data_IF_415496325901
#
_entry.id   IF_415496325901
#
_cell.length_a   1.000
_cell.length_b   1.000
_cell.length_c   1.000
_cell.angle_alpha   90.00
_cell.angle_beta   90.00
_cell.angle_gamma   90.00
#
_symmetry.space_group_name_H-M   'P 1'
#
loop_
_entity.id
_entity.type
_entity.pdbx_description
1 polymer ?
#
# COMPACT_ATOMS: atom_id res chain seq x y z
N UNK A 1 -11.30 19.88 -22.62
CA UNK A 1 -11.18 18.93 -21.80
C UNK A 1 -11.67 17.50 -22.28
N UNK A 2 -11.15 16.86 -22.33
CA UNK A 2 -11.44 15.09 -22.62
C UNK A 2 -10.93 14.44 -21.25
N UNK A 3 -11.35 12.81 -21.91
CA UNK A 3 -10.46 11.88 -21.56
C UNK A 3 -9.28 11.10 -22.43
N UNK A 4 -8.40 10.82 -21.83
CA UNK A 4 -7.62 10.00 -22.49
C UNK A 4 -8.30 8.68 -22.90
N UNK A 5 -8.13 8.12 -24.48
CA UNK A 5 -8.18 6.45 -24.43
C UNK A 5 -7.71 5.47 -23.50
N UNK A 6 -8.45 4.72 -23.81
CA UNK A 6 -7.64 3.42 -22.85
C UNK A 6 -6.39 3.34 -23.62
N UNK A 7 -5.07 2.95 -22.31
CA UNK A 7 -4.17 3.22 -23.14
C UNK A 7 -3.50 1.52 -22.69
N UNK A 8 -2.75 0.90 -23.57
CA UNK A 8 -1.81 -0.52 -23.56
C UNK A 8 -0.63 -0.30 -23.01
N UNK A 9 -0.96 -0.98 -21.88
CA UNK A 9 0.97 -0.93 -20.70
C UNK A 9 1.60 -1.62 -21.30
N UNK A 10 1.89 -2.43 -22.77
CA UNK A 10 2.51 -3.00 -23.66
C UNK A 10 3.28 -1.68 -24.75
N UNK A 11 2.85 -0.63 -24.35
CA UNK A 11 2.95 0.38 -25.47
C UNK A 11 4.26 1.28 -24.68
N UNK A 12 4.27 1.07 -23.84
CA UNK A 12 5.12 1.53 -22.99
C UNK A 12 6.89 1.44 -23.16
N UNK A 13 7.03 2.85 -23.44
CA UNK A 13 8.81 2.94 -24.17
C UNK A 13 9.90 2.36 -22.42
N UNK A 14 9.91 1.42 -22.23
CA UNK A 14 10.85 0.79 -21.33
C UNK A 14 12.03 0.96 -21.28
N UNK A 15 11.96 2.12 -20.29
CA UNK A 15 13.53 2.40 -19.54
C UNK A 15 14.28 1.51 -18.84
N UNK A 16 13.48 0.96 -17.93
CA UNK A 16 13.97 -0.08 -17.12
C UNK A 16 12.97 -1.50 -16.84
N UNK A 17 13.38 -2.63 -16.65
CA UNK A 17 12.73 -4.04 -16.94
C UNK A 17 13.32 -5.02 -15.65
N UNK A 18 12.55 -5.59 -14.75
CA UNK A 18 13.20 -6.97 -14.39
C UNK A 18 12.09 -7.63 -14.23
N UNK A 19 12.56 -8.69 -14.28
CA UNK A 19 11.98 -9.84 -14.04
C UNK A 19 12.61 -10.73 -12.95
N UNK A 20 12.73 -10.68 -11.82
CA UNK A 20 12.97 -11.50 -10.88
C UNK A 20 13.13 -13.26 -10.69
N UNK A 21 12.20 -13.91 -11.52
CA UNK A 21 11.37 -14.92 -11.52
C UNK A 21 12.01 -15.88 -12.64
N UNK A 22 12.92 -15.01 -13.39
CA UNK A 22 14.20 -15.88 -14.23
C UNK A 22 15.14 -15.27 -14.36
N UNK A 23 16.43 -15.86 -14.41
CA UNK A 23 17.64 -15.78 -15.11
C UNK A 23 17.87 -15.29 -16.11
N UNK A 24 17.21 -15.69 -17.33
CA UNK A 24 16.68 -15.21 -19.04
C UNK A 24 15.39 -15.31 -18.99
N UNK A 25 14.80 -14.27 -19.04
CA UNK A 25 13.43 -14.24 -19.04
C UNK A 25 13.11 -14.13 -20.63
N UNK A 26 11.84 -14.42 -21.26
CA UNK A 26 11.38 -13.95 -22.39
C UNK A 26 11.82 -11.89 -22.55
N UNK A 27 12.85 -11.66 -23.78
CA UNK A 27 13.19 -9.92 -23.81
C UNK A 27 14.76 -9.90 -22.60
N UNK A 28 14.96 -8.76 -22.56
CA UNK A 28 16.06 -8.48 -22.15
C UNK A 28 15.72 -7.76 -20.57
N UNK A 29 16.65 -8.15 -19.56
CA UNK A 29 17.16 -7.45 -18.19
C UNK A 29 17.63 -6.00 -18.16
N UNK A 30 16.33 -5.31 -17.97
CA UNK A 30 17.14 -3.69 -18.19
C UNK A 30 17.28 -2.83 -16.92
N UNK A 31 18.25 -3.07 -16.37
CA UNK A 31 18.44 -2.41 -14.97
C UNK A 31 17.87 -1.03 -15.10
N UNK A 32 17.98 -0.26 -16.45
CA UNK A 32 18.32 1.65 -16.60
C UNK A 32 18.21 2.53 -15.64
N UNK A 33 18.21 3.01 -14.80
CA UNK A 33 18.24 4.07 -13.81
C UNK A 33 17.82 3.59 -12.39
N UNK A 34 18.56 3.17 -11.45
CA UNK A 34 18.43 2.70 -9.95
C UNK A 34 19.66 3.06 -8.89
N UNK A 35 19.22 2.97 -7.92
CA UNK A 35 19.68 3.01 -6.56
C UNK A 35 19.57 1.77 -6.08
N UNK A 36 19.36 0.39 -6.68
CA UNK A 36 18.94 -1.23 -6.07
C UNK A 36 20.05 -1.75 -5.26
N UNK A 37 21.57 -1.25 -6.53
CA UNK A 37 22.91 -1.76 -5.76
C UNK A 37 24.03 -0.72 -5.18
N UNK A 38 23.59 0.33 -5.28
CA UNK A 38 24.60 2.04 -4.57
C UNK A 38 24.45 1.14 -2.86
N UNK A 39 25.79 1.74 -2.75
CA UNK A 39 25.84 1.91 -1.02
C UNK A 39 25.40 2.84 -0.41
N UNK A 40 24.24 2.85 0.70
CA UNK A 40 23.73 3.99 1.33
C UNK A 40 24.62 4.39 2.11
N UNK A 41 25.44 5.55 1.77
CA UNK A 41 26.38 6.25 2.60
C UNK A 41 26.63 7.74 2.08
N UNK A 42 26.48 8.84 2.93
CA UNK A 42 26.12 9.89 3.11
C UNK A 42 27.62 10.30 2.03
N UNK A 43 27.38 11.39 0.73
CA UNK A 43 28.07 11.63 -0.06
C UNK A 43 28.67 13.13 0.72
N UNK A 44 30.19 12.85 1.26
CA UNK A 44 30.64 13.99 1.67
C UNK A 44 31.10 15.22 0.73
N UNK A 45 31.01 14.93 -0.58
CA UNK A 45 31.42 15.56 -1.76
C UNK A 45 31.18 16.68 -1.68
N UNK A 46 31.75 17.70 -1.89
CA UNK A 46 31.10 19.71 -1.78
C UNK A 46 30.31 19.86 -3.04
N UNK A 47 28.75 20.21 -2.40
CA UNK A 47 28.16 20.37 -3.79
C UNK A 47 28.13 20.88 -4.79
N UNK A 48 29.28 21.96 -5.12
CA UNK A 48 29.45 22.54 -6.14
C UNK A 48 30.45 21.72 -7.47
N UNK A 49 31.50 20.76 -6.38
CA UNK A 49 32.31 19.86 -7.18
C UNK A 49 31.12 18.87 -6.98
N UNK A 50 30.27 18.10 -6.66
CA UNK A 50 28.96 17.14 -7.05
C UNK A 50 28.17 17.35 -8.11
N UNK A 51 27.85 19.23 -8.16
CA UNK A 51 27.24 19.29 -9.13
C UNK A 51 28.12 19.28 -10.70
N UNK A 52 29.34 19.52 -10.60
CA UNK A 52 30.46 19.34 -11.55
C UNK A 52 30.66 17.98 -12.38
N UNK A 53 30.73 17.12 -11.28
CA UNK A 53 30.67 15.92 -11.46
C UNK A 53 29.38 14.97 -12.38
N UNK A 54 28.32 15.72 -11.83
CA UNK A 54 27.23 15.04 -12.75
C UNK A 54 26.47 15.84 -13.45
N UNK A 55 26.98 16.71 -13.84
CA UNK A 55 26.96 17.55 -15.27
C UNK A 55 27.94 17.20 -16.18
N UNK A 56 29.18 16.40 -15.54
CA UNK A 56 30.12 16.09 -16.78
C UNK A 56 29.89 14.41 -17.55
N UNK A 57 29.17 14.15 -15.88
CA UNK A 57 28.46 11.82 -16.14
C UNK A 57 27.64 12.59 -17.05
N UNK A 58 26.59 13.71 -17.34
CA UNK A 58 25.35 13.61 -17.42
C UNK A 58 25.89 14.07 -18.70
N UNK A 59 26.82 15.28 -19.61
CA UNK A 59 27.19 15.62 -20.84
C UNK A 59 27.85 13.99 -21.71
N UNK A 60 29.09 13.18 -21.00
CA UNK A 60 29.47 11.58 -20.83
C UNK A 60 28.20 10.73 -21.38
N UNK A 61 27.40 10.94 -20.61
CA UNK A 61 26.13 9.67 -21.05
C UNK A 61 25.40 10.17 -22.16
N UNK A 62 25.36 11.53 -22.94
CA UNK A 62 24.95 12.02 -23.84
C UNK A 62 25.37 11.52 -24.68
N UNK A 63 27.28 11.73 -24.89
CA UNK A 63 27.78 11.89 -25.58
C UNK A 63 27.93 10.29 -25.87
N UNK A 64 27.87 9.30 -25.06
CA UNK A 64 27.77 7.97 -25.17
C UNK A 64 26.72 7.14 -26.02
N UNK A 65 25.66 8.06 -25.25
CA UNK A 65 24.27 7.35 -26.13
C UNK A 65 24.27 8.17 -27.76
N UNK A 66 25.13 9.30 -27.94
CA UNK A 66 25.78 9.76 -29.26
C UNK A 66 26.26 9.41 -30.10
N UNK A 67 27.85 8.50 -29.17
CA UNK A 67 29.06 7.57 -29.94
C UNK A 67 28.62 6.47 -29.95
N UNK A 68 28.02 5.79 -29.16
CA UNK A 68 27.70 4.08 -29.51
C UNK A 68 26.33 4.29 -29.92
N UNK A 69 26.07 4.49 -31.19
CA UNK A 69 24.84 3.61 -32.37
C UNK A 69 24.13 2.78 -31.39
N UNK A 70 23.38 2.37 -30.56
CA UNK A 70 22.35 1.86 -30.60
C UNK A 70 21.26 2.71 -31.84
N UNK A 71 21.67 1.76 -32.62
CA UNK A 71 20.84 2.43 -33.77
C UNK A 71 19.27 2.22 -33.76
N UNK A 72 18.26 3.60 -33.05
CA UNK A 72 17.07 3.57 -33.43
C UNK A 72 16.28 2.79 -34.35
N UNK A 73 17.23 1.88 -35.33
CA UNK A 73 16.56 1.14 -36.55
C UNK A 73 17.00 -0.47 -35.99
N UNK A 74 17.75 -0.93 -34.61
CA UNK A 74 18.27 -2.49 -34.38
C UNK A 74 17.88 -2.72 -33.29
N UNK A 75 16.81 -2.05 -32.70
CA UNK A 75 16.01 -2.74 -31.20
C UNK A 75 15.36 -3.94 -31.96
N UNK A 76 15.70 -4.95 -31.79
CA UNK A 76 14.51 -5.73 -32.27
C UNK A 76 13.15 -6.09 -31.76
N UNK A 77 12.05 -6.13 -32.54
CA UNK A 77 10.59 -6.25 -32.32
C UNK A 77 10.75 -7.04 -30.48
N UNK A 78 11.54 -7.78 -30.35
CA UNK A 78 11.43 -8.54 -28.77
C UNK A 78 12.40 -7.83 -27.80
N UNK A 79 12.69 -6.41 -27.81
CA UNK A 79 13.54 -5.47 -27.10
C UNK A 79 12.13 -4.31 -27.05
N UNK A 80 11.55 -4.41 -28.13
CA UNK A 80 10.43 -3.24 -27.62
C UNK A 80 9.10 -3.37 -27.27
N UNK A 81 8.70 -4.71 -27.43
CA UNK A 81 7.69 -5.11 -26.32
C UNK A 81 8.31 -6.36 -26.48
N UNK A 82 8.88 -6.80 -24.93
CA UNK A 82 9.13 -8.05 -24.77
C UNK A 82 7.79 -8.80 -24.76
N UNK A 83 8.26 -10.50 -24.40
CA UNK A 83 7.04 -11.09 -24.37
C UNK A 83 7.04 -11.16 -22.86
N UNK A 84 5.65 -11.09 -22.05
CA UNK A 84 5.70 -10.76 -20.75
C UNK A 84 5.57 -12.40 -20.03
N UNK A 85 6.57 -12.43 -19.06
CA UNK A 85 6.04 -13.60 -18.33
C UNK A 85 4.56 -13.81 -18.06
N UNK A 86 3.74 -13.28 -17.72
CA UNK A 86 2.33 -13.88 -17.24
C UNK A 86 1.94 -14.37 -18.28
N UNK A 87 2.12 -14.08 -19.97
CA UNK A 87 1.62 -14.86 -21.01
C UNK A 87 1.95 -16.27 -20.95
N UNK A 88 3.44 -16.98 -20.99
CA UNK A 88 4.18 -17.40 -20.33
C UNK A 88 3.28 -18.34 -19.23
N UNK A 89 3.00 -18.04 -18.47
CA UNK A 89 2.33 -18.66 -17.29
C UNK A 89 1.22 -19.00 -17.90
N UNK A 90 -0.17 -18.20 -18.38
CA UNK A 90 -0.78 -18.43 -19.02
C UNK A 90 -0.91 -19.66 -20.25
N UNK A 91 0.10 -19.21 -20.98
CA UNK A 91 0.05 -21.06 -21.96
C UNK A 91 0.67 -22.11 -21.25
N UNK A 92 0.78 -21.86 -20.26
CA UNK A 92 0.88 -23.40 -19.11
C UNK A 92 -0.01 -23.44 -18.56
N UNK A 93 -1.36 -23.04 -18.56
CA UNK A 93 -2.81 -23.61 -17.96
C UNK A 93 -1.68 -23.03 -16.71
N UNK A 94 -1.51 -22.16 -15.80
CA UNK A 94 -0.52 -22.32 -14.49
C UNK A 94 -1.33 -20.99 -14.26
N UNK A 95 -1.83 -19.97 -14.28
CA UNK A 95 -2.59 -18.79 -13.53
C UNK A 95 -3.83 -18.67 -13.47
N UNK A 96 -4.80 -18.51 -12.62
CA UNK A 96 -5.79 -18.07 -12.37
C UNK A 96 -6.67 -17.34 -13.33
N UNK A 97 -7.45 -17.21 -14.43
CA UNK A 97 -8.03 -16.42 -15.39
C UNK A 97 -9.33 -15.78 -14.78
N UNK A 98 -8.17 -14.74 -14.38
CA UNK A 98 -9.65 -13.55 -13.85
C UNK A 98 -9.52 -12.57 -15.05
N UNK A 99 -9.90 -12.53 -16.55
CA UNK A 99 -10.24 -11.88 -17.34
C UNK A 99 -12.04 -11.80 -17.55
N UNK A 100 -11.98 -10.94 -18.31
CA UNK A 100 -13.80 -10.53 -18.04
C UNK A 100 -14.17 -10.21 -19.59
N UNK A 101 -14.99 -10.77 -19.60
CA UNK A 101 -15.30 -10.52 -21.14
C UNK A 101 -16.49 -9.00 -21.09
N UNK A 102 -16.50 -8.63 -20.26
CA UNK A 102 -18.03 -7.79 -20.59
C UNK A 102 -17.27 -5.97 -20.51
N UNK A 103 -16.21 -6.29 -19.78
CA UNK A 103 -14.85 -4.73 -19.86
C UNK A 103 -16.01 -3.75 -19.39
N UNK A 104 -16.55 -3.92 -18.05
CA UNK A 104 -17.85 -2.98 -17.59
C UNK A 104 -16.56 -1.13 -17.39
N UNK A 105 -17.12 0.12 -17.28
CA UNK A 105 -16.58 1.16 -17.45
C UNK A 105 -16.02 1.26 -15.82
N UNK A 106 -15.04 1.48 -15.67
CA UNK A 106 -14.26 1.59 -14.94
C UNK A 106 -14.82 3.09 -13.47
N UNK A 107 -15.13 2.51 -12.47
CA UNK A 107 -15.71 3.22 -11.18
C UNK A 107 -14.45 4.59 -10.81
N UNK A 108 -15.23 5.86 -11.16
CA UNK A 108 -14.43 6.80 -10.89
C UNK A 108 -14.70 7.27 -9.60
N UNK A 109 -13.66 7.13 -8.87
CA UNK A 109 -13.81 7.44 -7.28
C UNK A 109 -14.17 8.97 -6.88
N UNK A 110 -13.21 9.70 -7.71
CA UNK A 110 -13.45 10.99 -7.70
C UNK A 110 -14.97 12.00 -7.46
N UNK A 111 -15.77 11.21 -8.05
CA UNK A 111 -17.35 11.21 -8.10
C UNK A 111 -18.49 10.44 -7.39
N UNK A 112 -17.77 9.14 -7.52
CA UNK A 112 -18.10 8.59 -6.11
C UNK A 112 -17.45 8.08 -5.08
N UNK A 113 -18.04 8.45 -3.91
CA UNK A 113 -16.87 7.25 -2.86
C UNK A 113 -16.69 6.01 -3.27
N UNK A 114 -15.90 5.10 -2.46
CA UNK A 114 -15.63 3.48 -2.92
C UNK A 114 -16.00 3.35 -1.53
N UNK A 115 -16.46 2.26 -1.60
CA UNK A 115 -17.02 1.57 0.00
C UNK A 115 -16.77 -0.04 -0.22
N UNK A 116 -16.35 -0.58 0.75
CA UNK A 116 -16.15 -2.75 0.78
C UNK A 116 -17.44 -3.57 -0.30
N UNK A 117 -16.70 -3.81 -0.86
CA UNK A 117 -17.41 -4.59 -2.30
C UNK A 117 -17.23 -3.86 -2.74
N UNK A 118 -15.86 -3.31 -3.01
CA UNK A 118 -15.66 -2.17 -4.66
C UNK A 118 -15.40 -2.84 -5.49
N UNK A 119 -15.64 -2.94 -7.16
CA UNK A 119 -15.12 -2.91 -8.08
C UNK A 119 -13.61 -2.60 -7.84
N UNK A 120 -12.56 -3.77 -8.59
CA UNK A 120 -11.37 -3.63 -8.36
C UNK A 120 -10.67 -2.49 -9.89
N UNK A 121 -11.38 -1.92 -9.95
CA UNK A 121 -11.11 -0.32 -10.86
C UNK A 121 -11.37 1.02 -9.47
N UNK A 122 -12.09 0.47 -8.55
CA UNK A 122 -12.22 1.10 -7.92
C UNK A 122 -10.66 1.12 -7.10
N UNK A 123 -10.55 -0.24 -6.29
CA UNK A 123 -9.35 -0.64 -5.70
C UNK A 123 -8.05 -0.22 -6.45
N UNK A 124 -7.82 -0.45 -7.40
CA UNK A 124 -6.22 0.30 -8.77
C UNK A 124 -7.01 1.76 -8.54
N UNK A 125 -7.65 2.14 -8.42
CA UNK A 125 -7.55 3.83 -8.47
C UNK A 125 -7.58 4.58 -7.33
N UNK A 126 -8.08 3.74 -6.18
CA UNK A 126 -7.86 4.16 -4.74
C UNK A 126 -6.61 3.74 -4.80
N UNK A 127 -5.44 2.76 -5.10
CA UNK A 127 -3.88 2.51 -4.70
C UNK A 127 -3.26 3.26 -5.38
N UNK A 128 -3.69 4.14 -6.76
CA UNK A 128 -2.63 5.09 -7.61
C UNK A 128 -2.70 6.20 -6.84
N UNK A 129 -3.56 6.56 -6.45
CA UNK A 129 -3.90 7.83 -5.36
C UNK A 129 -3.32 7.64 -4.18
N UNK A 130 -3.38 6.78 -3.59
CA UNK A 130 -2.56 6.35 -1.99
C UNK A 130 -1.43 6.58 -1.61
N UNK A 131 -0.82 7.31 -0.19
CA UNK A 131 0.54 7.67 0.09
C UNK A 131 1.30 6.17 -0.08
N UNK A 132 2.56 6.48 -0.58
CA UNK A 132 3.53 5.33 -0.85
C UNK A 132 3.73 4.82 0.33
N UNK A 133 3.94 5.29 1.45
CA UNK A 133 4.69 4.76 2.66
C UNK A 133 3.19 4.08 3.34
N UNK A 134 1.81 4.48 3.41
CA UNK A 134 0.52 3.92 3.83
C UNK A 134 0.30 2.29 3.03
N UNK A 135 0.68 2.47 1.72
CA UNK A 135 0.39 1.27 0.92
C UNK A 135 1.85 -0.01 1.18
N UNK A 136 2.82 0.80 1.04
CA UNK A 136 4.23 -0.09 1.97
C UNK A 136 3.85 -0.62 3.19
N UNK A 137 3.68 -0.11 4.14
CA UNK A 137 3.08 -0.30 5.33
C UNK A 137 2.15 -1.47 5.62
N UNK A 138 1.10 -0.78 4.60
CA UNK A 138 0.14 -2.20 4.50
C UNK A 138 0.60 -3.39 3.83
N UNK A 139 0.95 -3.44 2.82
CA UNK A 139 1.34 -4.44 2.69
C UNK A 139 2.43 -5.72 3.24
N UNK A 140 3.44 -4.58 4.18
CA UNK A 140 4.73 -5.59 5.21
C UNK A 140 3.69 -5.96 6.37
N UNK A 141 2.45 -5.07 6.57
CA UNK A 141 2.09 -5.83 7.70
C UNK A 141 1.14 -7.45 7.39
N UNK A 142 0.51 -7.21 5.89
CA UNK A 142 -0.05 -8.63 5.24
C UNK A 142 1.10 -9.76 5.20
N UNK A 143 2.19 -9.25 5.15
CA UNK A 143 3.34 -10.25 4.81
C UNK A 143 3.41 -10.86 6.43
N UNK A 144 4.01 -9.92 7.32
CA UNK A 144 5.04 -10.27 8.38
C UNK A 144 3.89 -10.26 9.76
N UNK A 145 2.96 -9.50 9.43
CA UNK A 145 2.03 -9.18 10.96
C UNK A 145 0.50 -10.72 10.74
N UNK A 146 -0.30 -9.96 11.65
CA UNK A 146 -1.34 -11.18 11.70
C UNK A 146 -2.44 -11.35 10.66
N UNK A 147 -2.26 -10.69 9.67
CA UNK A 147 -3.55 -10.78 8.62
C UNK A 147 -3.16 -12.02 7.46
N UNK A 148 -2.03 -11.76 7.39
CA UNK A 148 -1.11 -13.20 6.50
C UNK A 148 -1.91 -13.03 5.53
N UNK A 149 -2.40 -12.35 4.32
CA UNK A 149 -3.09 -12.71 3.01
C UNK A 149 -2.53 -12.94 2.03
N UNK A 150 -0.82 -12.86 2.52
CA UNK A 150 0.07 -13.25 1.88
C UNK A 150 0.92 -14.45 2.08
N UNK A 151 1.78 -14.92 1.25
CA UNK A 151 2.55 -16.31 1.91
C UNK A 151 3.78 -15.82 0.98
N UNK A 152 4.14 -15.89 -0.17
CA UNK A 152 4.78 -16.05 -1.22
C UNK A 152 4.84 -15.13 -2.87
N UNK A 153 5.27 -13.97 -2.67
CA UNK A 153 5.16 -13.33 -3.62
C UNK A 153 6.11 -13.26 -4.43
N UNK A 154 6.38 -13.60 -5.70
CA UNK A 154 7.63 -13.24 -6.35
C UNK A 154 7.11 -12.47 -7.65
N UNK A 155 7.81 -11.37 -7.99
CA UNK A 155 7.52 -10.24 -8.76
C UNK A 155 7.60 -10.47 -10.19
N UNK A 156 6.35 -10.73 -10.78
CA UNK A 156 6.37 -11.38 -12.31
C UNK A 156 7.53 -10.46 -13.39
N UNK A 157 7.02 -9.10 -13.26
CA UNK A 157 7.38 -8.31 -14.26
C UNK A 157 7.35 -6.82 -13.14
N UNK A 158 8.83 -6.31 -13.46
CA UNK A 158 8.63 -4.64 -13.10
C UNK A 158 9.05 -3.51 -14.11
N UNK A 159 8.08 -2.98 -14.81
CA UNK A 159 8.83 -2.34 -16.14
C UNK A 159 8.65 -0.35 -15.50
N UNK A 160 9.53 0.10 -15.62
CA UNK A 160 9.33 1.42 -15.81
C UNK A 160 9.69 2.08 -17.17
N UNK A 161 9.05 3.26 -17.90
CA UNK A 161 9.11 3.78 -18.97
C UNK A 161 7.87 5.24 -19.29
N UNK A 162 8.26 5.63 -20.69
CA UNK A 162 7.09 6.49 -20.87
C UNK A 162 5.76 5.61 -21.72
N UNK A 163 4.48 6.19 -21.25
CA UNK A 163 3.63 5.50 -21.80
C UNK A 163 2.69 6.81 -22.99
N UNK A 164 2.33 6.63 -24.09
CA UNK A 164 2.38 7.06 -25.10
C UNK A 164 0.55 7.43 -24.43
N UNK A 165 0.00 8.63 -24.37
CA UNK A 165 -1.21 9.04 -24.42
C UNK A 165 -2.01 9.71 -25.49
N UNK A 166 -3.34 9.23 -25.63
CA UNK A 166 -3.80 9.47 -27.03
C UNK A 166 -5.60 10.21 -26.66
N UNK A 167 -5.61 11.24 -27.17
CA UNK A 167 -7.36 11.64 -26.85
C UNK A 167 -7.93 11.55 -28.04
N UNK A 168 -9.41 11.66 -27.99
CA UNK A 168 -10.23 11.61 -28.84
C UNK A 168 -10.38 12.91 -29.32
N UNK A 169 -10.39 13.94 -30.19
CA UNK A 169 -10.44 14.83 -30.90
C UNK A 169 -12.10 14.98 -30.33
N UNK A 170 -13.26 16.84 -29.90
CA UNK A 170 -14.29 16.53 -29.62
C UNK A 170 -14.74 17.08 -31.42
N UNK A 171 -13.79 17.78 -31.47
CA UNK A 171 -14.73 18.52 -32.91
C UNK A 171 -14.49 17.53 -34.28
N UNK A 172 -12.96 17.20 -34.14
CA UNK A 172 -13.22 16.06 -35.36
C UNK A 172 -13.57 14.57 -35.26
N UNK A 173 -13.00 13.83 -33.71
CA UNK A 173 -13.74 12.80 -33.59
C UNK A 173 -12.31 11.85 -33.81
N UNK A 174 -11.62 12.82 -34.56
CA UNK A 174 -9.95 11.42 -34.69
C UNK A 174 -9.13 11.77 -33.44
N UNK A 175 -8.26 10.55 -33.09
CA UNK A 175 -7.38 10.12 -31.83
C UNK A 175 -5.89 10.87 -32.35
N UNK A 176 -5.70 11.63 -31.37
CA UNK A 176 -4.65 12.56 -31.29
C UNK A 176 -3.60 12.30 -30.15
N UNK A 177 -2.30 12.15 -30.20
CA UNK A 177 -1.33 11.78 -29.60
C UNK A 177 -1.07 13.17 -29.14
N UNK A 178 -1.39 13.40 -27.70
CA UNK A 178 -0.82 14.27 -26.46
C UNK A 178 0.60 14.54 -25.91
N UNK A 179 0.94 13.52 -26.04
CA UNK A 179 2.53 13.35 -25.52
C UNK A 179 2.51 11.87 -25.01
N UNK A 180 3.16 11.88 -23.76
CA UNK A 180 4.11 10.61 -22.92
C UNK A 180 3.74 10.96 -21.54
N UNK A 181 3.42 9.82 -20.59
CA UNK A 181 3.18 10.00 -18.73
C UNK A 181 4.91 9.36 -18.57
N UNK A 182 5.20 9.35 -17.79
CA UNK A 182 5.99 7.92 -16.84
C UNK A 182 5.47 7.12 -16.25
N UNK A 183 5.33 6.19 -15.94
CA UNK A 183 4.55 5.01 -15.27
C UNK A 183 6.01 4.43 -14.51
N UNK A 184 5.09 3.27 -13.68
CA UNK A 184 6.18 2.35 -13.08
C UNK A 184 4.76 0.87 -13.00
N UNK A 185 4.66 -0.01 -13.94
CA UNK A 185 4.03 -0.77 -13.76
C UNK A 185 4.80 -2.62 -13.36
N UNK A 186 3.72 -2.93 -12.10
CA UNK A 186 4.43 -4.35 -12.02
C UNK A 186 3.06 -5.35 -11.73
N UNK A 187 3.81 -6.14 -12.04
CA UNK A 187 2.44 -7.28 -12.35
C UNK A 187 3.67 -8.51 -11.01
N UNK A 188 2.69 -8.92 -9.82
CA UNK A 188 3.25 -9.66 -8.46
C UNK A 188 2.58 -11.11 -8.75
N UNK A 189 3.12 -12.14 -9.00
CA UNK A 189 2.48 -13.59 -8.79
C UNK A 189 2.79 -13.92 -7.70
N UNK A 190 1.77 -14.68 -7.07
CA UNK A 190 1.19 -15.11 -5.90
C UNK A 190 1.27 -16.53 -5.99
N UNK A 191 1.37 -17.50 -4.65
CA UNK A 191 1.20 -18.96 -4.91
C UNK A 191 0.14 -19.33 -4.17
N UNK A 192 -0.98 -20.06 -4.86
CA UNK A 192 -2.26 -20.30 -4.34
C UNK A 192 -2.40 -21.85 -3.26
N UNK A 193 -1.77 -21.57 -2.11
CA UNK A 193 -1.77 -22.29 -0.75
C UNK A 193 -3.17 -22.56 0.14
N UNK A 194 -4.19 -21.84 0.00
CA UNK A 194 -5.00 -21.85 0.63
C UNK A 194 -6.25 -23.30 0.48
N UNK A 195 -6.72 -23.49 1.92
CA UNK A 195 -7.77 -24.77 1.62
C UNK A 195 -8.34 -24.80 0.01
N UNK A 196 -9.31 -23.84 -0.22
CA UNK A 196 -10.57 -23.03 -0.97
C UNK A 196 -9.52 -23.06 -2.21
N UNK A 197 -8.44 -23.08 -2.42
CA UNK A 197 -7.61 -22.67 -3.54
C UNK A 197 -7.34 -23.01 -4.37
N UNK A 198 -7.38 -22.93 -5.99
CA UNK A 198 -6.63 -24.28 -7.03
C UNK A 198 -5.01 -23.95 -6.82
N UNK A 199 -4.42 -24.78 -5.72
CA UNK A 199 -2.96 -25.03 -6.00
C UNK A 199 -2.34 -25.10 -6.67
N UNK A 200 -3.15 -25.72 -8.05
CA UNK A 200 -2.34 -26.12 -9.11
C UNK A 200 -1.48 -25.04 -9.88
N UNK A 201 -2.30 -23.57 -9.87
CA UNK A 201 -2.05 -22.34 -10.17
C UNK A 201 -1.44 -21.53 -9.53
N UNK A 202 -0.97 -20.12 -9.99
CA UNK A 202 -0.95 -18.89 -9.10
C UNK A 202 -1.65 -17.81 -9.66
N UNK A 203 -2.09 -16.86 -8.57
CA UNK A 203 -2.60 -15.83 -9.51
C UNK A 203 -1.73 -14.63 -9.07
N UNK A 204 -2.41 -13.96 -9.92
CA UNK A 204 -1.60 -12.35 -10.17
C UNK A 204 -2.31 -11.20 -10.25
N UNK A 205 -1.58 -10.23 -9.01
CA UNK A 205 -1.97 -9.64 -8.63
C UNK A 205 -1.57 -7.91 -9.58
N UNK A 206 -1.70 -6.74 -9.95
CA UNK A 206 -1.62 -5.48 -10.79
C UNK A 206 -1.45 -4.33 -10.26
N UNK A 207 -0.40 -3.19 -10.38
CA UNK A 207 -0.24 -2.01 -10.02
C UNK A 207 0.61 -1.47 -10.88
N UNK A 208 0.02 0.23 -11.25
CA UNK A 208 0.65 0.56 -12.14
C UNK A 208 0.20 2.26 -11.53
N UNK A 209 1.31 3.05 -11.53
CA UNK A 209 1.61 4.65 -10.87
C UNK A 209 2.46 5.46 -11.60
N UNK A 210 2.17 6.83 -11.20
CA UNK A 210 3.19 7.77 -12.01
C UNK A 210 4.42 7.77 -11.89
N UNK A 211 5.11 8.03 -12.60
CA UNK A 211 6.86 8.30 -12.43
C UNK A 211 7.40 7.06 -12.14
N UNK A 212 8.72 7.36 -11.74
CA UNK A 212 9.72 6.14 -11.42
C UNK A 212 9.32 5.59 -9.78
N UNK A 213 8.38 4.97 -9.49
CA UNK A 213 7.80 4.71 -8.60
C UNK A 213 7.62 2.76 -7.44
N UNK A 214 8.59 2.55 -8.22
CA UNK A 214 8.47 0.83 -7.83
C UNK A 214 8.08 0.57 -6.91
N UNK A 215 8.69 1.14 -5.77
CA UNK A 215 7.78 0.39 -4.13
C UNK A 215 6.74 0.82 -4.42
N UNK A 216 5.91 1.45 -4.72
CA UNK A 216 4.67 2.05 -4.15
C UNK A 216 4.06 0.88 -5.62
N UNK A 217 4.36 0.83 -7.11
CA UNK A 217 3.57 -0.48 -7.91
C UNK A 217 3.67 -1.44 -7.03
N UNK A 218 4.56 -1.87 -6.38
CA UNK A 218 5.12 -3.20 -6.06
C UNK A 218 3.99 -3.86 -4.84
N UNK A 219 4.24 -2.78 -3.69
CA UNK A 219 2.94 -2.35 -2.82
C UNK A 219 1.31 -2.64 -3.60
N UNK A 220 1.33 -2.11 -4.58
CA UNK A 220 -0.43 -1.88 -5.16
C UNK A 220 -0.45 -3.29 -5.70
N UNK A 221 0.31 -3.98 -6.91
CA UNK A 221 0.09 -5.31 -7.11
C UNK A 221 0.01 -6.57 -6.39
N UNK A 222 0.69 -6.66 -5.17
CA UNK A 222 1.00 -7.29 -3.91
C UNK A 222 -0.63 -7.33 -3.14
N UNK A 223 -0.99 -6.13 -3.04
CA UNK A 223 -2.56 -5.69 -2.47
C UNK A 223 -3.12 -5.90 -3.23
N UNK A 224 -3.59 -5.84 -4.26
CA UNK A 224 -4.34 -6.00 -5.43
C UNK A 224 -4.55 -7.66 -5.57
N UNK A 225 -3.55 -8.52 -5.44
CA UNK A 225 -4.11 -10.09 -5.17
C UNK A 225 -4.18 -10.45 -3.78
N UNK A 226 -4.40 -9.59 -2.56
CA UNK A 226 -4.28 -10.11 -1.23
C UNK A 226 -5.55 -9.67 -1.19
N UNK A 227 -6.56 -8.45 -1.25
CA UNK A 227 -7.46 -8.12 -1.13
C UNK A 227 -8.43 -9.31 -1.97
N UNK A 228 -8.11 -9.76 -3.10
CA UNK A 228 -9.26 -10.70 -3.78
C UNK A 228 -8.97 -12.17 -2.96
N UNK A 229 -7.79 -12.50 -2.39
CA UNK A 229 -7.95 -13.42 -1.55
C UNK A 229 -8.81 -13.69 -0.21
N UNK A 230 -8.79 -12.65 0.68
CA UNK A 230 -9.32 -12.11 1.22
C UNK A 230 -11.23 -12.00 1.26
N UNK A 231 -11.79 -12.22 0.10
CA UNK A 231 -12.78 -12.40 -0.42
C UNK A 231 -13.77 -11.11 -0.79
N UNK A 232 -13.10 -9.95 -1.13
CA UNK A 232 -13.10 -8.73 -1.44
C UNK A 232 -14.60 -8.08 -0.79
N UNK A 233 -14.45 -8.60 0.50
CA UNK A 233 -15.42 -7.64 1.38
C UNK A 233 -15.02 -7.07 2.83
N UNK A 234 -13.53 -7.50 3.09
CA UNK A 234 -12.82 -7.95 4.50
C UNK A 234 -11.68 -6.56 5.01
N UNK A 235 -11.73 -6.81 5.82
CA UNK A 235 -10.63 -5.63 6.41
C UNK A 235 -9.64 -5.06 5.83
N UNK A 236 -9.25 -5.88 4.60
CA UNK A 236 -8.06 -5.51 4.09
C UNK A 236 -8.09 -4.37 3.03
N UNK A 237 -9.46 -4.62 1.97
CA UNK A 237 -10.50 -3.96 1.12
C UNK A 237 -10.55 -2.59 2.10
N UNK A 238 -11.36 -2.66 3.06
CA UNK A 238 -11.40 -1.29 4.01
C UNK A 238 -10.23 -0.53 4.30
N UNK A 239 -9.29 -1.21 4.81
CA UNK A 239 -7.90 -0.36 4.52
C UNK A 239 -7.35 0.26 3.44
N UNK A 240 -7.36 -0.72 2.25
CA UNK A 240 -6.69 -0.01 0.97
C UNK A 240 -8.00 1.54 1.11
N UNK A 241 -8.81 0.82 0.51
CA UNK A 241 -10.07 2.13 0.50
C UNK A 241 -9.92 3.53 1.08
N UNK A 242 -9.82 2.89 2.69
CA UNK A 242 -10.44 3.87 3.60
C UNK A 242 -9.32 4.66 4.58
N UNK A 243 -8.21 4.50 4.04
CA UNK A 243 -6.97 4.16 5.08
C UNK A 243 -5.73 5.12 4.82
N UNK A 244 -5.62 4.98 3.28
CA UNK A 244 -4.60 4.84 2.35
C UNK A 244 -4.44 6.49 1.85
N UNK A 245 -5.68 7.30 1.87
CA UNK A 245 -5.44 8.71 1.55
C UNK A 245 -4.29 9.67 2.22
N UNK A 246 -3.32 10.39 1.74
CA UNK A 246 -2.46 11.33 2.57
C UNK A 246 -3.10 12.29 3.14
N UNK A 247 -3.85 12.90 1.93
CA UNK A 247 -4.43 14.67 1.99
C UNK A 247 -5.68 13.95 2.92
N UNK A 248 -6.58 13.08 3.03
CA UNK A 248 -7.56 12.33 4.32
C UNK A 248 -7.27 12.89 5.68
N UNK A 249 -6.14 11.84 5.59
CA UNK A 249 -5.17 11.31 6.74
C UNK A 249 -4.68 12.69 7.54
N UNK A 250 -4.00 12.98 6.83
CA UNK A 250 -3.34 14.42 7.64
C UNK A 250 -4.14 15.36 7.86
N UNK A 251 -5.19 15.75 7.09
CA UNK A 251 -6.23 16.84 7.15
C UNK A 251 -7.16 16.11 8.60
N UNK A 252 -7.31 14.79 8.73
CA UNK A 252 -7.73 14.16 10.05
C UNK A 252 -7.33 14.45 11.56
N UNK A 253 -5.59 14.00 11.06
CA UNK A 253 -4.20 14.44 12.07
C UNK A 253 -4.82 15.60 12.50
N UNK A 254 -4.35 16.84 11.57
CA UNK A 254 -4.64 18.21 11.55
C UNK A 254 -5.76 18.59 12.24
N UNK A 255 -6.90 18.44 12.40
CA UNK A 255 -8.31 18.77 13.00
C UNK A 255 -7.92 18.97 14.67
N UNK A 256 -7.35 18.19 15.35
CA UNK A 256 -6.96 18.32 16.48
C UNK A 256 -6.76 19.79 17.09
N UNK A 257 -6.03 20.10 16.23
CA UNK A 257 -5.53 21.56 16.84
C UNK A 257 -6.64 22.61 16.63
N UNK A 258 -7.86 22.24 16.17
CA UNK A 258 -8.97 22.76 16.47
C UNK A 258 -9.47 23.12 17.61
N UNK A 259 -10.46 23.68 18.16
CA UNK A 259 -10.84 23.96 19.03
C UNK A 259 -12.03 22.85 19.84
N UNK A 260 -11.28 21.82 20.29
CA UNK A 260 -12.18 21.26 21.12
C UNK A 260 -12.91 21.19 22.26
N UNK A 261 -12.83 22.52 22.81
CA UNK A 261 -12.96 22.64 24.55
C UNK A 261 -14.34 22.42 24.84
N UNK A 262 -15.75 22.32 24.04
CA UNK A 262 -17.01 21.76 24.61
C UNK A 262 -17.55 20.48 24.72
N UNK A 263 -16.34 19.57 23.73
CA UNK A 263 -16.54 18.13 24.26
C UNK A 263 -15.28 18.05 24.98
N UNK A 264 -14.70 18.76 25.10
CA UNK A 264 -13.46 18.07 26.86
C UNK A 264 -14.17 18.57 27.87
N UNK A 265 -15.19 19.90 27.53
CA UNK A 265 -16.00 20.62 29.30
C UNK A 265 -16.88 19.19 29.52
N UNK A 266 -17.79 18.49 28.73
CA UNK A 266 -18.58 17.30 28.41
C UNK A 266 -17.84 15.63 29.32
N UNK A 267 -16.51 15.99 28.91
CA UNK A 267 -15.68 14.82 29.15
C UNK A 267 -15.25 14.82 30.70
N UNK A 268 -15.13 16.34 31.23
CA UNK A 268 -14.58 16.51 32.25
C UNK A 268 -15.54 16.40 32.93
N UNK A 269 -16.68 17.14 32.57
CA UNK A 269 -17.50 17.04 34.25
C UNK A 269 -18.17 15.57 34.27
N UNK A 270 -18.12 14.93 33.24
CA UNK A 270 -18.57 13.37 33.19
C UNK A 270 -17.56 12.34 34.08
N UNK A 271 -15.99 13.01 34.42
CA UNK A 271 -15.73 12.15 34.81
C UNK A 271 -15.08 13.10 36.37
N UNK A 272 -15.94 13.96 36.81
CA UNK A 272 -16.82 14.44 38.01
C UNK A 272 -17.20 13.85 38.25
N UNK A 273 -18.32 13.59 37.89
CA UNK A 273 -19.97 12.81 38.05
C UNK A 273 -19.27 11.24 38.64
N UNK A 274 -18.36 10.54 37.62
CA UNK A 274 -17.90 9.36 38.19
C UNK A 274 -17.30 9.57 39.64
N UNK A 275 -16.40 10.72 39.63
CA UNK A 275 -15.64 10.57 40.93
C UNK A 275 -16.37 10.50 42.18
N UNK A 276 -17.06 11.44 42.00
CA UNK A 276 -18.69 11.89 42.87
C UNK A 276 -19.38 10.51 43.19
N UNK A 277 -19.97 10.02 42.30
CA UNK A 277 -20.16 8.50 42.45
C UNK A 277 -19.31 7.33 43.32
N UNK A 278 -18.62 7.09 43.09
CA UNK A 278 -17.02 6.27 42.75
C UNK A 278 -16.90 6.98 44.74
N UNK A 279 -16.75 8.05 45.02
CA UNK A 279 -16.53 8.81 46.22
C UNK A 279 -17.54 8.60 47.34
N UNK A 280 -19.08 8.60 47.20
CA UNK A 280 -20.04 8.06 47.63
C UNK A 280 -20.48 6.84 48.11
N UNK A 281 -19.91 6.00 46.78
CA UNK A 281 -19.99 3.94 46.77
C UNK A 281 -18.38 3.79 48.38
N UNK A 282 -17.67 4.47 48.06
CA UNK A 282 -16.63 4.56 48.61
C UNK A 282 -17.01 4.89 50.62
N UNK A 283 -17.54 6.31 50.60
CA UNK A 283 -18.25 6.25 51.72
C UNK A 283 -19.16 5.49 52.37
N UNK A 284 -20.23 4.73 51.45
CA UNK A 284 -21.09 3.57 51.98
C UNK A 284 -20.54 2.79 52.03
N UNK A 285 -19.76 1.86 51.69
CA UNK A 285 -18.87 1.05 51.95
C UNK A 285 -17.85 1.19 53.37
N UNK A 286 -17.44 2.05 53.83
CA UNK A 286 -17.02 2.71 55.23
C UNK A 286 -17.75 2.80 56.00
N UNK A 287 -19.42 3.15 55.97
CA UNK A 287 -19.85 3.66 56.79
C UNK A 287 -20.51 1.60 56.86
N UNK A 288 -20.80 1.42 56.01
CA UNK A 288 -21.38 -0.25 56.26
C UNK A 288 -20.38 -0.92 57.13
N UNK A 289 -19.15 -0.83 56.64
CA UNK A 289 -18.05 -1.78 57.38
C UNK A 289 -17.82 -1.09 59.09
N UNK A 290 -18.07 0.48 59.39
CA UNK A 290 -18.09 0.69 60.51
C UNK A 290 -19.62 0.31 61.06
N UNK A 291 -20.60 0.44 60.54
CA UNK A 291 -22.05 -0.62 61.03
C UNK A 291 -21.67 -1.90 61.67
N UNK A 292 -20.91 -2.58 60.75
CA UNK A 292 -20.63 -3.91 60.99
C UNK A 292 -20.27 -4.15 62.40
N UNK A 293 -18.98 -4.03 62.62
CA UNK A 293 -18.26 -3.25 63.46
C UNK A 293 -18.97 -2.77 64.79
N UNK A 294 -20.14 -1.77 64.94
CA UNK A 294 -20.35 -1.34 65.89
C UNK A 294 -21.97 -2.14 66.58
N UNK A 295 -22.10 -3.61 65.59
CA UNK A 295 -23.41 -4.16 65.78
C UNK A 295 -22.85 -5.59 66.54
N UNK A 296 -20.88 -5.63 67.25
CA UNK A 296 -20.72 -6.53 67.66
C UNK A 296 -20.40 -5.89 69.58
N UNK A 297 -21.37 -5.55 70.03
CA UNK A 297 -21.21 -4.52 71.10
C UNK A 297 -21.49 -6.06 72.01
N UNK A 298 -21.31 -7.13 71.74
CA UNK A 298 -21.27 -8.35 72.85
C UNK A 298 -20.55 -8.66 73.68
N UNK A 299 -21.34 -8.06 74.59
CA UNK A 299 -20.68 -8.38 76.61
C UNK A 299 -20.51 -10.04 76.04
N UNK A 300 -18.77 -9.80 76.44
CA UNK A 300 -18.16 -11.48 76.26
C UNK A 300 -16.91 -11.59 75.99
N UNK A 301 -16.10 -11.17 77.72
CA UNK A 301 -14.89 -11.74 78.75
C UNK A 301 -13.44 -11.26 77.76
N UNK A 302 -12.80 -10.86 78.37
CA UNK A 302 -10.79 -10.75 78.21
C UNK A 302 -10.38 -11.79 78.66
N UNK A 303 -9.68 -12.04 77.01
CA UNK A 303 -8.71 -13.15 76.43
C UNK A 303 -7.77 -12.91 75.59
N UNK A 304 -6.26 -12.39 76.50
CA UNK A 304 -5.27 -12.08 75.70
C UNK A 304 -4.56 -12.10 74.33
N UNK A 305 -3.69 -10.96 74.05
CA UNK A 305 -2.94 -10.80 72.61
C UNK A 305 -1.97 -11.93 72.09
N UNK A 306 -2.48 -12.51 70.66
CA UNK A 306 -1.81 -13.42 70.16
C UNK A 306 -0.95 -12.84 68.84
N UNK A 307 0.05 -13.24 68.83
CA UNK A 307 1.63 -12.28 67.84
C UNK A 307 1.03 -12.03 66.51
N UNK A 308 1.70 -11.40 65.87
CA UNK A 308 1.86 -11.14 64.42
C UNK A 308 3.18 -12.30 64.55
N UNK A 309 2.58 -12.90 62.75
CA UNK A 309 3.23 -13.17 62.16
C UNK A 309 2.96 -13.10 60.24
N UNK A 310 4.24 -12.32 59.76
CA UNK A 310 4.72 -12.33 58.29
C UNK A 310 3.53 -13.47 57.32
N UNK A 311 3.42 -12.85 56.71
CA UNK A 311 2.94 -13.71 54.99
C UNK A 311 3.17 -13.03 53.77
N UNK A 312 4.36 -12.49 53.09
CA UNK A 312 4.41 -11.72 51.62
C UNK A 312 4.08 -13.59 51.04
N UNK A 313 3.01 -13.36 50.05
CA UNK A 313 3.46 -13.32 48.56
C UNK A 313 2.35 -12.46 47.71
#
# INVERSE_FOLDING_TARGET
FGYARVVDADEIDVLRRIVPAFREPPGPQLLGRTLDYTGRLLDQTPEDEGRRQAAEAAVNRRERVVTTPVSADELTVDQRVPGRLIDVLRNLDALVDRRRDDDPEPVDISRVAARPGAPRSARLSTMARAETGALVQLWYRNILGPDRNLHEVTLGEVRHGRLPIEVQNPLTGETVPIGSVRVTEVEAIEDLDGVEEDRTRFDVGYGICLGHNERKAIAMANLDVAVDRAAGDGPLEQSVLMTTDGLDASGFLEHLKLPHYVTFRSMMERKTAMREAAGTKRKERLAQGRSDCEVADLSGDAGAPVGREDVLR
#
